data_IF_753394261388
#
_entry.id   IF_753394261388
#
_cell.length_a   1.000
_cell.length_b   1.000
_cell.length_c   1.000
_cell.angle_alpha   90.00
_cell.angle_beta   90.00
_cell.angle_gamma   90.00
#
_symmetry.space_group_name_H-M   'P 1'
#
loop_
_entity.id
_entity.type
_entity.pdbx_description
1 polymer ?
#
# COMPACT_ATOMS: atom_id res chain seq x y z
N UNK A 1 -11.94 -20.60 -22.56
CA UNK A 1 -11.82 -20.78 -20.97
C UNK A 1 -11.36 -19.69 -20.33
N UNK A 2 -12.24 -19.03 -19.66
CA UNK A 2 -12.63 -18.02 -18.79
C UNK A 2 -12.59 -18.22 -17.56
N UNK A 3 -11.65 -18.41 -17.03
CA UNK A 3 -11.62 -19.05 -15.13
C UNK A 3 -12.37 -18.21 -14.25
N UNK A 4 -13.83 -17.86 -14.40
CA UNK A 4 -14.46 -17.04 -13.33
C UNK A 4 -14.12 -17.91 -12.26
N UNK A 5 -13.76 -16.85 -10.61
CA UNK A 5 -13.33 -17.51 -9.31
C UNK A 5 -11.85 -17.71 -9.56
N UNK A 6 -10.89 -16.64 -9.65
CA UNK A 6 -10.31 -16.23 -8.29
C UNK A 6 -10.80 -15.02 -7.51
N UNK A 7 -11.57 -15.24 -6.86
CA UNK A 7 -12.02 -14.59 -5.52
C UNK A 7 -10.77 -14.18 -4.98
N UNK A 8 -10.78 -12.51 -5.59
CA UNK A 8 -9.94 -11.84 -5.19
C UNK A 8 -9.37 -11.73 -3.93
N UNK A 9 -7.86 -12.05 -3.59
CA UNK A 9 -7.26 -12.07 -2.15
C UNK A 9 -8.05 -10.80 -1.66
N UNK A 10 -8.52 -10.66 -0.24
CA UNK A 10 -9.05 -9.54 0.40
C UNK A 10 -7.77 -8.60 0.57
N UNK A 11 -8.14 -7.37 0.57
CA UNK A 11 -6.98 -6.48 0.91
C UNK A 11 -6.00 -6.34 2.08
N UNK A 12 -7.03 -7.05 2.78
CA UNK A 12 -6.35 -7.96 4.48
C UNK A 12 -5.19 -8.43 4.40
N UNK A 13 -5.74 -9.47 3.08
CA UNK A 13 -4.57 -10.60 3.27
C UNK A 13 -3.42 -10.54 2.08
N UNK A 14 -3.31 -9.25 1.70
CA UNK A 14 -2.55 -9.31 0.81
C UNK A 14 -0.99 -8.39 1.80
N UNK A 15 0.27 -8.47 1.29
CA UNK A 15 1.14 -8.82 1.45
C UNK A 15 1.90 -7.24 0.82
N UNK A 16 1.35 -6.75 -0.34
CA UNK A 16 1.83 -5.37 -1.06
C UNK A 16 0.16 -5.07 -1.46
N UNK A 17 0.31 -3.34 -1.12
CA UNK A 17 -1.34 -3.38 -1.71
C UNK A 17 -0.65 -1.52 -2.99
N UNK A 18 -1.73 -2.15 -3.35
CA UNK A 18 -2.11 -0.52 -4.40
C UNK A 18 -1.84 0.83 -3.64
N UNK A 19 -1.64 1.63 -4.22
CA UNK A 19 -2.20 2.95 -3.85
C UNK A 19 -3.22 3.40 -3.10
N UNK A 20 -5.07 2.69 -4.13
CA UNK A 20 -6.00 2.56 -4.14
C UNK A 20 -5.95 1.71 -2.40
N UNK A 21 -5.76 0.31 -2.59
CA UNK A 21 -5.74 -0.49 -1.49
C UNK A 21 -4.88 0.08 -0.47
N UNK A 22 -4.13 0.71 -0.22
CA UNK A 22 -3.55 1.03 1.15
C UNK A 22 -4.50 2.31 1.42
N UNK A 23 -5.07 3.30 0.54
CA UNK A 23 -5.93 4.17 0.80
C UNK A 23 -7.15 3.74 1.83
N UNK A 24 -7.49 2.74 0.88
CA UNK A 24 -8.59 1.72 1.14
C UNK A 24 -8.35 1.20 2.63
N UNK A 25 -7.32 0.51 2.69
CA UNK A 25 -6.98 -0.25 4.18
C UNK A 25 -6.57 0.31 5.24
N UNK A 26 -5.85 1.85 5.43
CA UNK A 26 -5.30 2.81 6.14
C UNK A 26 -6.57 3.83 6.41
N UNK A 27 -7.27 3.82 5.08
CA UNK A 27 -8.33 4.87 5.54
C UNK A 27 -7.94 6.38 5.25
N UNK A 28 -6.43 6.51 4.23
CA UNK A 28 -5.54 7.59 4.36
C UNK A 28 -5.97 8.09 2.34
N UNK A 29 -5.84 9.13 2.32
CA UNK A 29 -6.44 10.05 1.14
C UNK A 29 -4.71 9.30 0.19
N UNK A 30 -5.84 8.91 -1.34
CA UNK A 30 -4.39 8.36 -2.06
C UNK A 30 -2.99 9.07 -2.38
N UNK A 31 -3.56 10.22 -2.41
CA UNK A 31 -2.42 11.87 -2.65
C UNK A 31 -1.62 11.38 -1.12
N UNK A 32 -1.46 11.69 -0.45
CA UNK A 32 -1.29 11.46 1.28
C UNK A 32 -0.23 10.43 0.93
N UNK A 33 -0.58 8.76 0.22
CA UNK A 33 -0.32 7.73 0.60
C UNK A 33 1.07 7.82 -0.95
N UNK A 34 0.43 8.81 -2.11
CA UNK A 34 1.51 8.63 -2.75
C UNK A 34 2.27 9.55 -2.39
N UNK A 35 2.72 10.99 -1.78
CA UNK A 35 3.07 11.70 -1.13
C UNK A 35 4.28 10.63 0.13
N UNK A 36 3.69 10.28 0.82
CA UNK A 36 4.44 8.95 2.05
C UNK A 36 5.67 8.56 0.50
N UNK A 37 4.94 8.07 0.01
CA UNK A 37 5.48 6.80 -1.05
C UNK A 37 6.96 7.31 -2.09
N UNK A 38 6.78 9.04 -2.03
CA UNK A 38 8.07 9.67 -2.97
C UNK A 38 8.85 10.14 -1.98
N UNK A 39 9.06 10.17 -0.67
CA UNK A 39 9.86 10.28 0.51
C UNK A 39 11.31 9.48 0.10
N UNK A 40 12.48 10.00 0.36
CA UNK A 40 13.47 9.54 -0.25
C UNK A 40 13.86 8.61 0.30
N UNK A 41 13.44 8.36 1.69
CA UNK A 41 13.83 7.45 2.78
C UNK A 41 12.57 6.31 3.17
N UNK A 42 11.43 6.47 2.17
CA UNK A 42 10.35 5.46 2.48
C UNK A 42 10.82 3.89 1.90
N UNK A 43 10.95 3.58 3.28
CA UNK A 43 10.96 1.86 3.39
C UNK A 43 10.34 1.21 3.08
N UNK A 44 8.97 1.30 3.01
CA UNK A 44 7.54 0.79 2.81
C UNK A 44 7.01 0.78 1.46
N UNK A 45 7.93 1.36 0.42
CA UNK A 45 7.50 1.20 -0.98
C UNK A 45 8.51 0.34 -1.50
N UNK A 46 7.98 -0.47 -2.64
CA UNK A 46 8.61 -0.95 -3.48
C UNK A 46 8.48 0.01 -5.09
N UNK A 47 9.50 0.48 -6.20
CA UNK A 47 9.35 0.52 -7.20
C UNK A 47 9.51 -0.56 -8.63
N UNK A 48 8.55 -0.62 -9.11
CA UNK A 48 8.50 -2.04 -9.85
C UNK A 48 8.01 -1.68 -11.26
N UNK A 49 8.60 -1.07 -11.97
CA UNK A 49 8.51 -0.06 -13.47
C UNK A 49 7.84 1.08 -12.88
N UNK A 50 6.83 1.49 -13.44
CA UNK A 50 5.45 2.80 -13.20
C UNK A 50 4.88 2.14 -11.82
N UNK A 51 4.84 0.31 -11.36
CA UNK A 51 3.80 0.44 -10.60
C UNK A 51 4.75 0.79 -9.05
N UNK A 52 3.61 1.17 -8.05
CA UNK A 52 4.44 1.31 -6.97
C UNK A 52 3.61 -0.09 -5.97
N UNK A 53 3.82 -0.62 -4.82
CA UNK A 53 4.00 -1.88 -4.69
C UNK A 53 4.45 -1.51 -2.70
N UNK A 54 3.60 -1.14 -2.21
CA UNK A 54 3.47 -0.22 -1.03
C UNK A 54 3.44 -1.96 0.21
N UNK A 55 4.58 -2.21 0.60
CA UNK A 55 4.83 -3.15 2.12
C UNK A 55 3.61 -2.70 3.35
N UNK A 56 2.77 -3.41 3.04
CA UNK A 56 1.48 -3.75 4.21
C UNK A 56 2.20 -3.54 5.22
N UNK A 57 3.08 -4.54 6.28
CA UNK A 57 3.29 -4.56 7.33
C UNK A 57 4.18 -3.34 7.81
N UNK A 58 5.35 -2.83 6.41
CA UNK A 58 6.36 -1.65 7.34
C UNK A 58 5.66 -0.63 6.90
N UNK A 59 4.58 -0.47 6.59
CA UNK A 59 3.68 0.91 6.38
C UNK A 59 2.48 0.82 7.80
N UNK A 60 2.49 -0.30 8.00
CA UNK A 60 1.84 -0.40 9.34
C UNK A 60 2.85 0.10 10.71
N UNK A 61 3.66 -0.67 11.00
CA UNK A 61 5.16 -0.21 11.51
C UNK A 61 5.27 1.37 11.61
N UNK A 62 5.41 2.04 10.48
CA UNK A 62 5.80 3.21 9.77
C UNK A 62 4.47 4.37 10.81
N UNK A 63 3.25 3.89 10.10
CA UNK A 63 2.26 4.85 10.87
C UNK A 63 2.02 4.83 12.42
N UNK A 64 2.56 3.22 13.13
CA UNK A 64 2.41 3.76 14.58
C UNK A 64 3.11 4.20 15.49
N UNK A 65 4.74 4.67 14.38
CA UNK A 65 5.50 5.70 15.06
C UNK A 65 4.80 6.48 14.72
N UNK A 66 4.50 7.23 13.70
CA UNK A 66 3.90 9.11 13.61
C UNK A 66 2.92 9.13 14.92
N UNK A 67 2.95 10.51 15.37
CA UNK A 67 1.95 11.61 15.57
C UNK A 67 1.02 11.74 14.94
N UNK A 68 1.41 12.27 13.46
CA UNK A 68 0.69 13.01 12.58
C UNK A 68 1.64 12.27 11.15
N UNK A 69 0.87 12.56 9.91
CA UNK A 69 1.47 12.55 8.78
C UNK A 69 0.60 13.34 7.51
#
# INVERSE_FOLDING_TARGET
MINENIKGVRVSEKAFLTLKEASEYFNIGQDKVRQLTDENDCDFVLFNGSKRLIKKKLMEEYLNRQFSI
#
